data_IF_229337412446
#
_entry.id   IF_229337412446
#
_cell.length_a   1.000
_cell.length_b   1.000
_cell.length_c   1.000
_cell.angle_alpha   90.00
_cell.angle_beta   90.00
_cell.angle_gamma   90.00
#
_symmetry.space_group_name_H-M   'P 1'
#
loop_
_entity.id
_entity.type
_entity.pdbx_description
1 polymer ?
#
# COMPACT_ATOMS: atom_id res chain seq x y z
N UNK A 1 1.50 -12.36 -7.62
CA UNK A 1 2.69 -12.26 -6.57
C UNK A 1 2.18 -11.83 -5.44
N UNK A 2 2.16 -11.63 -4.42
CA UNK A 2 1.89 -10.97 -2.80
C UNK A 2 2.73 -10.39 -2.37
N UNK A 3 2.38 -8.63 -2.14
CA UNK A 3 3.07 -7.79 -1.61
C UNK A 3 2.13 -7.44 -0.19
N UNK A 4 2.44 -6.43 0.80
CA UNK A 4 2.04 -5.15 0.79
C UNK A 4 2.34 -3.85 1.01
N UNK A 5 1.22 -2.81 1.36
CA UNK A 5 1.47 -1.55 1.09
C UNK A 5 1.25 -1.29 2.36
N UNK A 6 1.40 0.42 2.47
CA UNK A 6 1.21 0.89 4.07
C UNK A 6 0.25 2.33 2.87
N UNK A 7 -1.12 2.13 3.14
CA UNK A 7 -2.23 2.65 2.88
C UNK A 7 -2.53 3.76 3.57
N UNK A 8 -3.25 4.77 3.02
CA UNK A 8 -3.81 6.00 3.23
C UNK A 8 -5.20 5.83 4.14
N UNK A 9 -5.85 5.20 5.19
CA UNK A 9 -6.90 5.15 5.56
C UNK A 9 -8.27 5.84 5.12
N UNK A 10 -8.23 7.17 5.00
CA UNK A 10 -9.04 8.04 4.44
C UNK A 10 -8.86 8.66 3.36
N UNK A 11 -8.16 8.14 2.16
CA UNK A 11 -8.07 8.44 0.93
C UNK A 11 -7.61 6.89 -0.16
N UNK A 12 -8.81 6.60 -0.49
CA UNK A 12 -8.38 5.14 -1.94
C UNK A 12 -7.70 5.53 -2.55
N UNK A 13 -6.59 4.36 -2.41
CA UNK A 13 -5.75 3.92 -3.45
C UNK A 13 -4.00 5.22 -3.24
N UNK A 14 -4.18 6.19 -1.73
CA UNK A 14 -3.23 6.45 -1.37
C UNK A 14 -2.10 5.43 -0.78
N UNK A 15 -1.00 5.51 -1.21
CA UNK A 15 -0.03 4.77 -0.40
C UNK A 15 0.97 5.47 -0.15
N UNK A 16 1.92 4.63 0.62
CA UNK A 16 3.01 5.62 1.35
C UNK A 16 4.15 5.14 0.85
N UNK A 17 5.32 5.76 -0.10
CA UNK A 17 5.95 6.11 -0.90
C UNK A 17 7.49 5.80 -0.46
N UNK A 18 8.31 4.68 -0.33
CA UNK A 18 9.57 4.92 0.58
C UNK A 18 11.02 5.53 0.19
N UNK A 19 10.61 5.62 -1.38
CA UNK A 19 11.31 5.93 -2.04
C UNK A 19 11.37 7.54 -1.99
N UNK A 20 10.14 8.16 -2.12
CA UNK A 20 9.71 9.65 -1.36
C UNK A 20 9.46 10.12 -0.29
N UNK A 21 9.40 9.28 0.72
CA UNK A 21 9.48 9.25 2.45
C UNK A 21 8.48 9.88 2.22
N UNK A 22 7.00 10.04 1.34
CA UNK A 22 5.48 10.22 1.24
C UNK A 22 4.73 9.86 0.59
N UNK A 23 3.40 10.20 0.97
CA UNK A 23 2.56 9.68 -0.41
C UNK A 23 1.76 9.94 -1.27
N UNK A 24 1.70 9.06 -2.59
CA UNK A 24 1.41 8.30 -3.48
C UNK A 24 -0.07 8.02 -4.23
N UNK A 25 -0.29 8.62 -5.04
CA UNK A 25 -1.15 7.88 -5.88
C UNK A 25 -0.89 6.65 -7.08
N UNK A 26 0.59 6.69 -6.88
CA UNK A 26 0.99 5.20 -8.07
C UNK A 26 1.84 4.58 -7.41
N UNK A 27 1.14 3.50 -7.52
CA UNK A 27 1.19 2.26 -6.41
C UNK A 27 2.54 1.51 -7.58
N UNK A 28 3.95 1.80 -6.77
CA UNK A 28 5.77 0.86 -7.35
C UNK A 28 5.95 0.50 -6.91
N UNK A 29 7.00 -0.03 -7.36
CA UNK A 29 8.10 -0.98 -6.51
C UNK A 29 8.47 -0.33 -5.46
N UNK A 30 8.68 0.58 -5.09
CA UNK A 30 8.72 1.45 -3.80
C UNK A 30 8.01 1.59 -3.03
N UNK A 31 6.99 1.01 -2.89
CA UNK A 31 5.67 1.15 -1.99
C UNK A 31 5.43 -0.79 -1.11
N UNK A 32 6.24 -1.46 -2.06
CA UNK A 32 5.80 -2.96 -1.42
C UNK A 32 6.87 -3.03 -0.25
N UNK A 33 6.07 -3.91 0.43
CA UNK A 33 6.96 -5.20 1.69
C UNK A 33 6.36 -6.08 1.15
N UNK A 34 7.58 -6.71 2.00
CA UNK A 34 7.26 -8.47 1.59
C UNK A 34 6.32 -8.97 3.17
N UNK A 35 5.70 -8.42 3.66
CA UNK A 35 5.17 -9.17 4.84
C UNK A 35 3.96 -7.90 5.65
N UNK A 36 3.15 -8.19 6.09
CA UNK A 36 2.30 -7.18 7.04
C UNK A 36 2.80 -7.03 8.58
N UNK A 37 3.89 -7.75 8.73
CA UNK A 37 4.28 -7.30 10.09
C UNK A 37 5.35 -6.38 9.86
N UNK A 38 6.20 -6.16 8.60
CA UNK A 38 6.83 -5.12 8.23
C UNK A 38 6.17 -3.87 8.34
N UNK A 39 5.15 -3.73 7.72
CA UNK A 39 3.86 -3.06 7.52
C UNK A 39 3.71 -1.88 9.05
N UNK A 40 2.95 -2.91 10.03
CA UNK A 40 2.58 -2.62 11.06
C UNK A 40 3.98 -1.51 12.12
N UNK A 41 5.00 -2.71 11.74
CA UNK A 41 6.09 -1.64 12.87
C UNK A 41 6.30 -0.59 12.00
N UNK A 42 6.62 -0.34 10.49
CA UNK A 42 6.79 0.93 10.05
C UNK A 42 5.26 1.75 10.49
N UNK A 43 4.39 1.39 10.53
CA UNK A 43 3.32 2.19 10.78
C UNK A 43 3.61 3.03 12.18
N UNK A 44 3.96 1.73 13.39
CA UNK A 44 4.07 2.29 14.67
C UNK A 44 5.69 3.20 14.81
N UNK A 45 6.24 2.65 14.72
CA UNK A 45 7.62 3.56 14.78
C UNK A 45 7.95 4.64 14.38
N UNK A 46 7.64 4.61 12.47
CA UNK A 46 8.02 5.78 11.89
C UNK A 46 7.33 7.19 11.41
N UNK A 47 5.74 6.33 11.44
CA UNK A 47 4.99 7.16 11.04
C UNK A 47 4.32 7.42 12.05
N UNK A 48 4.01 6.65 13.36
CA UNK A 48 3.16 6.80 14.81
C UNK A 48 1.88 7.42 14.33
N UNK A 49 1.14 6.48 13.56
CA UNK A 49 -0.21 7.73 13.38
C UNK A 49 -1.20 6.18 12.48
N UNK A 50 -2.37 6.66 13.20
CA UNK A 50 -3.42 5.74 13.47
C UNK A 50 -4.19 5.66 11.57
N UNK A 51 -4.08 6.76 11.17
CA UNK A 51 -4.78 6.90 9.67
C UNK A 51 -3.98 6.35 9.06
N UNK A 52 -2.87 5.32 9.02
CA UNK A 52 -2.54 4.26 7.88
C UNK A 52 -2.57 2.89 8.77
N UNK A 53 -2.66 2.10 7.53
CA UNK A 53 -3.00 0.56 7.44
C UNK A 53 -2.43 -0.35 6.56
N UNK A 54 -1.63 -1.93 7.00
CA UNK A 54 -1.01 -2.69 5.87
C UNK A 54 -2.46 -2.97 4.96
N UNK A 55 -2.10 -2.85 3.85
CA UNK A 55 -2.68 -3.63 2.75
C UNK A 55 -2.16 -4.33 1.73
N UNK A 56 -2.49 -6.14 1.52
CA UNK A 56 -2.50 -6.63 0.75
C UNK A 56 -2.70 -6.14 -0.52
N UNK A 57 -1.57 -6.47 -1.17
CA UNK A 57 -1.32 -6.30 -3.06
C UNK A 57 -0.94 -7.49 -3.73
N UNK A 58 -1.82 -7.76 -4.54
CA UNK A 58 -1.91 -9.00 -5.35
C UNK A 58 -1.34 -8.51 -6.76
N UNK A 59 -0.18 -8.72 -7.36
CA UNK A 59 0.08 -7.99 -8.61
C UNK A 59 0.07 -9.14 -9.38
N UNK A 60 -0.99 -8.62 -10.14
CA UNK A 60 -1.22 -9.84 -11.33
C UNK A 60 -0.96 -9.71 -12.67
N UNK A 61 -0.72 -7.84 -13.36
CA UNK A 61 0.39 -8.41 -14.62
C UNK A 61 1.17 -7.16 -14.70
N UNK A 62 2.59 -7.36 -15.32
CA UNK A 62 3.38 -5.99 -15.59
C UNK A 62 3.15 -5.95 -17.41
N UNK A 63 1.98 -5.17 -17.53
CA UNK A 63 1.96 -4.78 -18.80
C UNK A 63 3.10 -3.95 -19.78
N UNK A 64 3.53 -4.46 -20.74
CA UNK A 64 4.61 -4.08 -21.78
C UNK A 64 4.34 -2.62 -21.84
N UNK A 65 3.82 -1.57 -21.32
CA UNK A 65 3.43 -0.33 -21.42
C UNK A 65 4.41 -0.05 -20.43
N UNK A 66 4.42 -0.42 -19.32
CA UNK A 66 5.01 -0.08 -17.52
C UNK A 66 3.92 0.29 -16.82
N UNK A 67 2.92 -0.15 -17.12
CA UNK A 67 1.20 -0.10 -16.06
C UNK A 67 1.41 -1.44 -15.20
N UNK A 68 1.16 -1.32 -14.07
CA UNK A 68 1.12 -2.79 -13.05
C UNK A 68 -0.52 -2.78 -12.40
N UNK A 69 -0.84 -3.45 -13.29
CA UNK A 69 -2.19 -4.30 -12.81
C UNK A 69 -2.18 -4.85 -11.06
N UNK A 70 -2.86 -4.71 -10.26
CA UNK A 70 -2.98 -5.19 -8.95
C UNK A 70 -4.06 -5.26 -8.87
N UNK A 71 -4.23 -6.10 -7.66
CA UNK A 71 -6.00 -6.22 -6.82
C UNK A 71 -5.33 -5.91 -5.22
N UNK A 72 -6.08 -5.50 -4.48
CA UNK A 72 -5.79 -4.92 -3.75
C UNK A 72 -6.93 -5.72 -2.11
N UNK A 73 -6.59 -6.14 -0.68
CA UNK A 73 -7.30 -6.44 0.01
C UNK A 73 -8.16 -5.29 0.52
N UNK A 74 -9.14 -6.04 0.99
CA UNK A 74 -10.02 -5.44 1.89
C UNK A 74 -10.17 -4.56 2.60
N UNK A 75 -10.53 -2.64 2.50
CA UNK A 75 -9.83 -1.98 3.05
C UNK A 75 -11.31 -1.07 4.26
N UNK A 76 -11.66 -1.67 5.49
CA UNK A 76 -13.25 -1.55 5.56
C UNK A 76 -13.26 0.30 5.27
N UNK A 77 -12.80 1.00 5.48
CA UNK A 77 -13.12 2.79 5.36
C UNK A 77 -13.25 2.80 3.94
N UNK A 78 -12.87 2.44 2.80
CA UNK A 78 -12.85 2.57 1.38
C UNK A 78 -14.29 1.59 1.23
N UNK A 79 -14.26 0.21 0.96
CA UNK A 79 -15.38 -0.21 0.80
C UNK A 79 -16.29 -1.04 1.89
N UNK A 80 -16.78 0.25 2.36
CA UNK A 80 -17.85 0.44 3.13
C UNK A 80 -19.12 0.51 1.79
N UNK A 81 -20.06 0.09 1.96
CA UNK A 81 -21.19 0.02 1.23
C UNK A 81 -22.16 1.52 1.78
#
# INVERSE_FOLDING_TARGET
MKFWAIAYSYQEDVFFDFAKEDDTMDLTETCFLPTEELAKSIIGELLNNHDYIPVEIELETLQKNGVWSYARGKVERWDEE
#
